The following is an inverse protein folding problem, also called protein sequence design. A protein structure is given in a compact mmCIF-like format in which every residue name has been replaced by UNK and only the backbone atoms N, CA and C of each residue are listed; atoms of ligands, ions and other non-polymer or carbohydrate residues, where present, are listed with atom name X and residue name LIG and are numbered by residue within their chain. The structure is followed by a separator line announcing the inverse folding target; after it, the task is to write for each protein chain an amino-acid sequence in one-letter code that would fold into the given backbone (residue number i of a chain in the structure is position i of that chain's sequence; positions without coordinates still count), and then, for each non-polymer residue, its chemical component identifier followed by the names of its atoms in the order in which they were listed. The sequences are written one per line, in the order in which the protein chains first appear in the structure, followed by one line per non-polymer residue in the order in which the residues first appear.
data_IF_520253500150
#
_entry.id   IF_520253500150
#
_cell.length_a   1.000
_cell.length_b   1.000
_cell.length_c   1.000
_cell.angle_alpha   90.00
_cell.angle_beta   90.00
_cell.angle_gamma   90.00
#
_symmetry.space_group_name_H-M   'P 1'
#
loop_
_entity.id
_entity.type
_entity.pdbx_description
1 polymer ?
#
# COMPACT_ATOMS: atom_id res chain seq x y z
N UNK A 1 10.05 2.62 -13.83
CA UNK A 1 8.82 3.43 -13.00
C UNK A 1 7.82 1.89 -12.92
N UNK A 2 7.41 2.28 -11.30
CA UNK A 2 6.74 1.37 -10.21
C UNK A 2 5.36 1.45 -10.92
N UNK A 3 4.80 0.11 -10.98
CA UNK A 3 3.40 0.18 -10.72
C UNK A 3 2.56 -0.63 -9.70
N UNK A 4 1.31 -0.74 -8.61
CA UNK A 4 1.25 -1.27 -7.77
C UNK A 4 -0.29 -1.24 -8.23
N UNK A 5 -0.41 -2.23 -7.73
CA UNK A 5 -2.24 -2.93 -8.04
C UNK A 5 -2.72 -3.35 -6.75
N UNK A 6 -3.56 -3.12 -6.24
CA UNK A 6 -4.33 -3.88 -5.26
C UNK A 6 -6.11 -4.49 -5.93
N UNK A 7 -6.74 -5.53 -5.12
CA UNK A 7 -7.73 -6.19 -5.51
C UNK A 7 -8.12 -6.83 -4.63
N UNK A 8 -9.27 -6.75 -4.63
CA UNK A 8 -10.00 -7.73 -3.76
C UNK A 8 -10.43 -9.18 -4.51
N UNK A 9 -10.79 -10.40 -3.93
CA UNK A 9 -10.57 -11.60 -4.08
C UNK A 9 -12.24 -12.02 -4.44
N UNK A 10 -12.20 -13.03 -5.56
CA UNK A 10 -13.65 -12.83 -5.65
C UNK A 10 -14.70 -14.42 -4.88
N UNK A 11 -15.75 -14.12 -4.77
CA UNK A 11 -16.45 -15.28 -4.34
C UNK A 11 -16.30 -15.45 -2.71
N UNK A 12 -16.20 -14.29 -2.16
CA UNK A 12 -16.40 -14.24 -0.45
C UNK A 12 -17.58 -14.30 0.50
N UNK A 13 -18.89 -14.09 -0.24
CA UNK A 13 -20.08 -13.39 0.19
C UNK A 13 -20.02 -12.03 0.20
N UNK A 14 -21.07 -11.92 1.06
CA UNK A 14 -21.18 -10.66 1.15
C UNK A 14 -20.12 -9.42 1.37
N UNK A 15 -19.73 -8.26 0.47
CA UNK A 15 -18.96 -7.45 0.59
C UNK A 15 -18.97 -7.05 2.31
N UNK A 16 -17.34 -7.33 2.75
CA UNK A 16 -17.16 -6.75 3.54
C UNK A 16 -15.51 -6.13 4.08
N UNK A 17 -15.50 -5.01 5.00
CA UNK A 17 -13.77 -4.65 5.72
C UNK A 17 -13.33 -5.73 5.70
N UNK A 18 -13.65 -7.06 5.81
CA UNK A 18 -12.38 -8.01 5.88
C UNK A 18 -12.23 -8.97 4.86
N UNK A 19 -12.92 -8.51 3.61
CA UNK A 19 -12.34 -9.20 2.51
C UNK A 19 -10.70 -9.06 2.23
N UNK A 20 -10.67 -10.67 1.58
CA UNK A 20 -9.45 -10.71 1.41
C UNK A 20 -9.42 -10.30 -0.37
N UNK A 21 -8.15 -9.81 0.01
CA UNK A 21 -7.09 -9.39 -1.52
C UNK A 21 -5.74 -9.58 -1.81
N UNK A 22 -5.33 -8.72 -2.76
CA UNK A 22 -4.31 -9.08 -2.91
C UNK A 22 -3.59 -7.53 -3.37
N UNK A 23 -1.92 -7.99 -3.50
CA UNK A 23 -0.97 -6.65 -3.58
C UNK A 23 -0.29 -7.38 -4.82
N UNK A 24 0.13 -6.04 -5.80
CA UNK A 24 1.53 -6.15 -6.78
C UNK A 24 2.06 -5.59 -7.13
N UNK A 25 3.08 -5.51 -7.27
CA UNK A 25 3.83 -4.18 -7.33
C UNK A 25 4.78 -5.20 -8.40
N UNK A 26 5.05 -4.08 -9.77
CA UNK A 26 5.90 -4.79 -10.51
C UNK A 26 7.02 -3.32 -11.16
N UNK A 27 7.99 -3.52 -11.81
CA UNK A 27 9.22 -2.27 -11.55
C UNK A 27 10.31 -3.11 -12.84
N UNK A 28 11.43 -2.41 -12.76
CA UNK A 28 12.41 -3.09 -13.86
C UNK A 28 13.11 -4.09 -13.41
N UNK A 29 12.88 -4.40 -11.95
CA UNK A 29 13.27 -5.65 -11.50
C UNK A 29 12.83 -6.96 -11.70
N UNK A 30 11.25 -6.41 -11.74
CA UNK A 30 10.44 -7.87 -11.26
C UNK A 30 9.27 -7.24 -11.30
N UNK A 31 8.29 -8.31 -11.36
CA UNK A 31 6.58 -8.30 -10.66
C UNK A 31 6.32 -9.07 -9.86
N UNK A 32 6.45 -9.01 -8.35
CA UNK A 32 6.17 -9.82 -7.64
C UNK A 32 4.13 -9.50 -6.62
N UNK A 33 3.93 -10.84 -6.53
CA UNK A 33 2.28 -10.18 -5.89
C UNK A 33 1.98 -11.46 -4.98
N UNK A 34 0.86 -11.40 -4.75
CA UNK A 34 0.17 -12.30 -3.20
C UNK A 34 -0.34 -13.81 -4.17
N UNK A 35 -0.66 -13.43 -5.09
CA UNK A 35 -1.78 -14.41 -6.48
C UNK A 35 -1.08 -15.56 -6.17
N UNK A 36 -1.34 -16.88 -5.97
CA UNK A 36 -1.66 -17.89 -7.27
C UNK A 36 0.33 -18.43 -5.74
N UNK A 37 0.41 -17.90 -4.65
CA UNK A 37 1.57 -18.50 -3.55
C UNK A 37 1.02 -19.68 -2.71
N UNK A 38 2.35 -20.31 -2.40
CA UNK A 38 2.14 -21.46 -1.18
C UNK A 38 3.09 -21.35 -0.17
N UNK A 39 2.63 -21.26 1.01
CA UNK A 39 1.48 -20.91 1.65
C UNK A 39 1.08 -19.60 1.00
N UNK A 40 -0.51 -19.63 0.98
CA UNK A 40 -1.10 -18.56 0.36
C UNK A 40 -0.97 -17.25 1.08
N UNK A 41 -1.06 -16.51 0.24
CA UNK A 41 -0.39 -14.92 0.73
C UNK A 41 -1.68 -13.47 0.16
N UNK A 42 -3.14 -14.22 0.36
CA UNK A 42 -4.36 -13.16 0.45
C UNK A 42 -4.17 -12.62 2.10
N UNK A 43 -4.31 -11.68 1.80
CA UNK A 43 -4.89 -10.51 2.89
C UNK A 43 -6.36 -9.51 3.36
N UNK A 44 -6.59 -9.36 4.55
CA UNK A 44 -7.89 -8.64 4.62
C UNK A 44 -7.38 -7.12 3.81
N UNK A 45 -7.91 -6.96 2.96
CA UNK A 45 -7.08 -6.16 1.86
C UNK A 45 -7.53 -4.60 2.15
N UNK A 46 -8.95 -3.81 2.50
CA UNK A 46 -8.73 -2.80 2.94
C UNK A 46 -7.59 -2.62 4.26
N UNK A 47 -8.19 -3.01 5.20
CA UNK A 47 -7.16 -2.88 6.15
C UNK A 47 -5.89 -2.67 6.27
N UNK A 48 -5.40 -3.65 5.39
CA UNK A 48 -4.09 -3.99 4.57
C UNK A 48 -3.77 -3.13 3.94
N UNK A 49 -3.88 -2.20 3.02
CA UNK A 49 -3.53 -1.18 2.26
C UNK A 49 -3.76 0.26 3.49
N UNK A 50 -4.40 0.20 4.07
CA UNK A 50 -4.80 1.73 5.30
C UNK A 50 -3.75 1.45 6.07
N UNK A 51 -3.45 0.04 6.58
CA UNK A 51 -2.01 -0.05 7.39
C UNK A 51 -0.75 0.48 6.46
N UNK A 52 -0.38 -0.28 5.20
CA UNK A 52 0.53 0.25 4.32
C UNK A 52 1.10 1.85 4.50
N UNK A 53 0.28 2.46 3.59
CA UNK A 53 -0.62 4.32 3.85
C UNK A 53 0.18 4.46 5.18
N UNK A 54 0.13 4.42 6.10
CA UNK A 54 -0.29 5.31 7.47
C UNK A 54 1.34 4.52 7.80
N UNK A 55 1.46 3.44 7.82
CA UNK A 55 3.31 3.16 8.23
C UNK A 55 3.95 3.40 7.47
N UNK A 56 3.95 3.75 5.88
CA UNK A 56 4.75 4.17 4.87
C UNK A 56 4.88 5.69 4.39
N UNK A 57 3.71 6.42 5.60
CA UNK A 57 3.95 7.80 5.45
C UNK A 57 5.03 7.85 6.79
N UNK A 58 4.65 7.35 7.73
CA UNK A 58 5.69 7.51 8.68
C UNK A 58 6.97 7.08 8.61
N UNK A 59 7.20 6.07 7.67
CA UNK A 59 8.37 5.97 6.99
C UNK A 59 9.18 7.40 6.32
N UNK A 60 8.16 7.85 5.08
CA UNK A 60 8.65 9.12 4.47
C UNK A 60 9.11 9.90 5.61
N UNK A 61 8.59 10.32 6.23
CA UNK A 61 8.29 11.61 7.09
C UNK A 61 9.39 11.29 8.44
N UNK A 62 9.84 10.15 8.30
CA UNK A 62 11.03 9.44 9.29
C UNK A 62 12.78 9.71 9.28
N UNK A 63 13.44 9.30 9.75
CA UNK A 63 14.48 8.96 9.57
C UNK A 63 15.23 7.69 9.17
N UNK A 64 13.89 6.38 9.59
CA UNK A 64 14.70 4.65 9.63
C UNK A 64 15.44 4.43 8.08
N UNK A 65 15.86 3.94 8.18
CA UNK A 65 17.06 3.50 6.62
C UNK A 65 15.97 2.40 6.14
N UNK A 66 15.00 1.40 6.68
CA UNK A 66 14.33 0.43 6.28
C UNK A 66 13.01 0.83 7.24
N UNK A 67 12.06 0.27 6.05
CA UNK A 67 10.58 0.26 6.20
C UNK A 67 10.18 -0.89 6.20
N UNK A 68 9.38 -1.64 6.62
CA UNK A 68 9.22 -2.99 6.83
C UNK A 68 7.70 -3.01 7.06
N UNK A 69 7.06 -3.79 6.31
CA UNK A 69 5.50 -4.36 6.52
C UNK A 69 5.15 -5.46 6.04
N UNK A 70 3.85 -5.97 6.68
CA UNK A 70 3.59 -7.33 6.84
C UNK A 70 1.74 -7.07 6.61
N UNK A 71 1.24 -7.59 5.68
CA UNK A 71 -0.17 -7.64 5.37
C UNK A 71 -1.10 -8.40 6.56
N UNK A 72 -2.58 -7.92 6.49
CA UNK A 72 -3.27 -8.37 7.86
C UNK A 72 -3.61 -9.92 7.80
N UNK A 73 -3.13 -10.56 8.52
CA UNK A 73 -3.45 -12.04 8.44
C UNK A 73 -2.65 -12.96 6.78
N UNK A 74 -1.77 -11.95 6.53
CA UNK A 74 -0.82 -13.24 5.93
C UNK A 74 0.77 -13.10 6.39
N UNK A 75 1.52 -13.67 5.48
CA UNK A 75 3.00 -13.46 5.45
C UNK A 75 3.39 -12.28 4.76
N UNK A 76 2.53 -11.90 3.69
CA UNK A 76 3.03 -11.17 2.94
C UNK A 76 3.83 -10.04 2.87
N UNK A 77 5.15 -9.51 2.69
CA UNK A 77 5.67 -8.18 3.27
C UNK A 77 6.06 -7.67 2.31
N UNK A 78 6.42 -5.97 2.70
CA UNK A 78 6.42 -4.96 1.50
C UNK A 78 7.56 -4.34 2.52
N UNK A 79 8.83 -4.70 1.77
CA UNK A 79 10.26 -3.83 2.29
C UNK A 79 10.60 -3.10 1.37
N UNK A 80 11.02 -1.65 2.26
CA UNK A 80 11.86 -0.48 1.31
C UNK A 80 12.73 0.01 2.21
N UNK A 81 14.29 0.21 1.08
CA UNK A 81 15.22 0.65 1.90
C UNK A 81 15.82 1.86 1.54
N UNK A 82 16.11 2.73 2.14
CA UNK A 82 16.68 4.21 1.53
C UNK A 82 18.37 3.69 0.90
N UNK A 83 18.82 4.03 0.12
CA UNK A 83 19.64 3.65 -0.68
C UNK A 83 20.38 4.84 -1.15
N UNK A 84 21.52 4.99 -1.12
CA UNK A 84 22.15 6.49 -1.89
C UNK A 84 21.68 7.18 -3.15
N UNK A 85 22.23 8.54 -3.04
CA UNK A 85 21.42 9.28 -3.98
C UNK A 85 20.03 9.43 -3.91
N UNK A 86 19.28 9.42 -2.23
CA UNK A 86 18.19 9.70 -2.13
C UNK A 86 16.97 8.73 -2.79
N UNK A 87 17.46 7.56 -3.48
CA UNK A 87 16.21 6.48 -4.04
C UNK A 87 16.21 5.22 -2.81
N UNK A 88 15.02 4.73 -3.31
CA UNK A 88 14.40 3.50 -2.32
C UNK A 88 14.28 1.77 -3.28
N UNK A 89 15.26 1.16 -2.60
CA UNK A 89 14.94 0.06 -2.99
C UNK A 89 14.00 -0.81 -2.58
N UNK A 90 12.90 -1.57 -3.17
CA UNK A 90 11.77 -2.21 -2.90
C UNK A 90 11.82 -3.33 -3.63
N UNK A 91 11.45 -4.10 -2.07
CA UNK A 91 11.26 -5.88 -1.98
C UNK A 91 9.80 -5.84 -1.72
N UNK A 92 8.97 -7.09 -2.33
CA UNK A 92 8.28 -8.09 -1.69
C UNK A 92 8.51 -9.06 -1.35
N UNK A 93 8.32 -9.58 -0.47
CA UNK A 93 9.04 -11.02 -0.26
C UNK A 93 10.40 -11.46 -0.15
N UNK A 94 10.67 -10.85 -0.33
CA UNK A 94 12.42 -10.48 -0.21
C UNK A 94 13.05 -10.98 -2.01
N UNK A 95 12.48 -10.90 -2.87
CA UNK A 95 12.34 -10.89 -4.17
C UNK A 95 12.32 -8.98 -4.67
N UNK A 96 13.39 -8.58 -5.63
CA UNK A 96 13.48 -7.09 -5.44
C UNK A 96 12.82 -6.90 -6.90
N UNK A 97 11.82 -5.63 -6.91
CA UNK A 97 11.25 -5.18 -8.01
C UNK A 97 11.27 -4.11 -8.83
N UNK A 98 12.31 -3.07 -7.53
CA UNK A 98 12.79 -1.83 -8.45
C UNK A 98 13.92 -1.20 -7.29
N UNK A 99 14.60 -0.14 -8.08
CA UNK A 99 14.72 1.22 -7.32
C UNK A 99 13.97 2.39 -7.67
N UNK A 100 13.34 3.18 -7.05
CA UNK A 100 12.53 4.10 -7.60
C UNK A 100 13.07 5.30 -6.24
N UNK A 101 13.01 6.99 -6.86
CA UNK A 101 12.78 7.72 -5.76
C UNK A 101 11.79 7.74 -4.75
N UNK A 102 11.52 8.71 -4.05
CA UNK A 102 10.49 8.61 -3.14
C UNK A 102 9.69 9.09 -3.49
N UNK A 103 9.41 10.39 -4.41
CA UNK A 103 7.78 10.98 -5.37
C UNK A 103 7.50 9.38 -6.51
N UNK A 104 8.32 8.80 -6.83
CA UNK A 104 7.48 8.02 -7.73
C UNK A 104 7.10 6.91 -7.26
N UNK A 105 7.53 6.50 -5.91
CA UNK A 105 6.83 5.18 -4.99
C UNK A 105 5.78 5.54 -4.39
N UNK A 106 5.73 6.67 -3.79
CA UNK A 106 4.74 7.46 -2.89
C UNK A 106 3.51 8.08 -3.89
N UNK A 107 3.82 8.55 -5.13
CA UNK A 107 3.02 8.33 -6.61
C UNK A 107 2.17 7.41 -6.83
N UNK A 108 3.06 6.36 -6.99
CA UNK A 108 2.19 4.84 -7.76
C UNK A 108 1.68 3.57 -6.28
N UNK A 109 1.94 4.29 -5.08
CA UNK A 109 1.14 3.47 -3.99
C UNK A 109 -0.01 4.46 -3.64
N UNK A 110 0.15 6.00 -3.85
CA UNK A 110 -1.00 6.89 -3.55
C UNK A 110 -2.49 6.33 -4.83
N UNK A 111 -1.97 6.45 -6.38
CA UNK A 111 -2.43 6.55 -7.70
C UNK A 111 -3.37 4.89 -7.34
N UNK A 112 -2.37 3.78 -6.56
CA UNK A 112 -3.24 2.39 -6.72
C UNK A 112 -4.16 2.42 -5.49
N UNK A 113 -3.81 2.85 -4.59
CA UNK A 113 -4.78 3.27 -3.58
C UNK A 113 -6.20 3.71 -3.94
N UNK A 114 -5.85 5.09 -4.97
CA UNK A 114 -7.35 5.51 -5.47
C UNK A 114 -8.04 5.17 -6.22
N UNK A 115 -7.25 4.27 -7.12
CA UNK A 115 -7.76 2.77 -8.30
C UNK A 115 -8.69 2.12 -7.51
N UNK A 116 -7.80 1.56 -6.74
CA UNK A 116 -8.66 0.45 -6.19
C UNK A 116 -9.82 0.76 -4.68
N UNK A 117 -9.78 2.12 -4.22
CA UNK A 117 -11.20 2.60 -3.86
C UNK A 117 -12.45 2.73 -5.15
N UNK A 118 -12.06 4.02 -6.47
CA UNK A 118 -12.94 3.78 -7.16
C UNK A 118 -13.84 2.54 -7.73
N UNK A 119 -12.82 1.17 -7.92
CA UNK A 119 -13.17 0.27 -8.52
C UNK A 119 -13.44 -0.30 -8.06
N UNK A 120 -13.33 -0.78 -6.10
CA UNK A 120 -13.78 -1.97 -5.43
C UNK A 120 -14.81 -1.22 -4.49
N UNK A 121 -14.66 -0.10 -3.64
CA UNK A 121 -15.02 0.12 -2.08
C UNK A 121 -16.21 0.67 -2.78
N UNK A 122 -17.15 -1.00 -2.34
CA UNK A 122 -18.45 -0.77 -2.26
C UNK A 122 -19.27 -1.87 -0.91
N UNK A 123 -18.24 -0.97 0.08
CA UNK A 123 -18.45 -1.12 1.58
C UNK A 123 -19.75 -0.18 1.78
N UNK A 124 -20.63 -0.20 2.90
CA UNK A 124 -21.24 0.47 3.30
C UNK A 124 -20.31 1.69 3.88
N UNK A 125 -21.30 3.33 4.03
CA UNK A 125 -20.43 4.11 4.68
C UNK A 125 -20.13 3.95 6.02
N UNK A 126 -20.54 3.47 6.88
CA UNK A 126 -20.74 2.84 8.43
C UNK A 126 -19.84 1.91 8.38
N UNK A 127 -19.24 1.43 7.45
CA UNK A 127 -18.01 0.04 7.76
C UNK A 127 -16.73 1.24 8.16
N UNK A 128 -16.20 0.08 9.09
CA UNK A 128 -15.15 0.51 9.99
C UNK A 128 -14.10 0.95 9.33
N UNK A 129 -13.71 -0.19 8.08
CA UNK A 129 -12.55 -0.93 7.45
C UNK A 129 -12.83 0.67 5.97
N UNK A 130 -13.53 0.66 5.72
CA UNK A 130 -13.93 1.98 4.86
C UNK A 130 -13.39 3.27 5.36
N UNK A 131 -14.24 3.56 6.47
CA UNK A 131 -13.78 4.78 7.43
C UNK A 131 -12.03 4.86 7.68
N UNK A 132 -11.53 3.77 7.81
CA UNK A 132 -10.04 3.97 7.73
C UNK A 132 -9.48 4.04 6.82
N UNK A 133 -9.93 3.24 5.66
CA UNK A 133 -9.02 3.42 4.57
C UNK A 133 -9.38 4.96 4.01
N UNK A 134 -10.19 5.32 3.86
CA UNK A 134 -10.50 7.36 3.61
C UNK A 134 -9.56 8.21 4.36
N UNK A 135 -9.51 7.43 5.65
CA UNK A 135 -8.52 8.51 6.73
C UNK A 135 -7.22 8.33 6.43
N UNK A 136 -6.81 7.02 6.06
CA UNK A 136 -5.55 6.53 5.56
C UNK A 136 -5.15 7.68 4.49
N UNK A 137 -5.82 7.44 3.16
CA UNK A 137 -5.88 8.13 2.23
C UNK A 137 -5.62 9.97 2.89
N UNK A 138 -6.57 10.29 3.19
CA UNK A 138 -6.38 11.91 3.57
C UNK A 138 -5.17 12.02 4.15
N UNK A 139 -4.48 11.67 5.14
CA UNK A 139 -3.27 11.51 5.55
C UNK A 139 -2.26 11.45 4.80
N UNK A 140 -2.36 10.78 3.77
CA UNK A 140 -1.06 10.34 2.88
C UNK A 140 -1.12 10.89 1.48
N UNK A 141 -2.22 11.24 0.78
CA UNK A 141 -2.05 12.47 0.00
C UNK A 141 -1.18 13.71 0.36
N UNK A 142 -1.12 14.25 1.59
CA UNK A 142 0.09 15.64 1.53
C UNK A 142 1.43 15.27 1.18
N UNK A 143 1.51 14.15 1.05
CA UNK A 143 2.94 13.84 0.73
C UNK A 143 3.30 13.47 -0.80
N UNK A 144 2.33 13.28 -1.29
CA UNK A 144 2.81 13.31 -2.95
C UNK A 144 2.37 14.58 -3.09
N UNK A 145 1.36 15.43 -2.99
CA UNK A 145 1.16 16.54 -3.85
C UNK A 145 1.85 18.02 -2.83
N UNK A 146 2.91 18.71 -2.65
CA UNK A 146 2.94 19.77 -1.55
C UNK A 146 2.09 20.84 -1.60
N UNK A 147 1.16 20.71 -2.21
CA UNK A 147 0.20 22.45 -2.68
C UNK A 147 -0.96 22.03 -1.33
N UNK A 148 -1.17 20.32 -1.05
CA UNK A 148 -2.01 20.54 0.26
C UNK A 148 -1.58 21.00 1.84
N UNK A 149 -2.39 22.31 1.45
CA UNK A 149 -1.93 22.49 2.86
C UNK A 149 -1.34 21.70 3.75
N UNK A 150 -0.45 21.48 4.96
CA UNK A 150 -0.28 20.41 6.28
C UNK A 150 -1.33 21.22 7.32
N UNK A 151 -2.29 20.60 7.85
CA UNK A 151 -3.07 20.96 8.85
C UNK A 151 -2.45 20.16 9.86
N UNK A 152 -1.72 21.78 10.66
CA UNK A 152 -0.62 21.12 12.03
C UNK A 152 -2.32 21.38 13.11
N UNK A 153 -2.30 20.14 13.41
CA UNK A 153 -3.09 20.17 14.58
C UNK A 153 -2.20 20.64 15.73
N UNK A 154 -2.36 21.58 16.87
CA UNK A 154 -1.84 21.91 17.82
C UNK A 154 -1.95 21.14 19.13
#
# INVERSE_FOLDING_TARGET
MIKIRFSVRPDQGENSGFDLGDMEFSGDLGRVGSTGRTPDQGMMIYLSVSLLLDTFRLFLEGSQSVFSYTGADTSFNVRVRRIKKGRLSVFLNKEPVTNASQAELSNALLVAAEEFLAEVLDLPETDVARIDYLGALERFRPLVDPTHPKTRHA
#
